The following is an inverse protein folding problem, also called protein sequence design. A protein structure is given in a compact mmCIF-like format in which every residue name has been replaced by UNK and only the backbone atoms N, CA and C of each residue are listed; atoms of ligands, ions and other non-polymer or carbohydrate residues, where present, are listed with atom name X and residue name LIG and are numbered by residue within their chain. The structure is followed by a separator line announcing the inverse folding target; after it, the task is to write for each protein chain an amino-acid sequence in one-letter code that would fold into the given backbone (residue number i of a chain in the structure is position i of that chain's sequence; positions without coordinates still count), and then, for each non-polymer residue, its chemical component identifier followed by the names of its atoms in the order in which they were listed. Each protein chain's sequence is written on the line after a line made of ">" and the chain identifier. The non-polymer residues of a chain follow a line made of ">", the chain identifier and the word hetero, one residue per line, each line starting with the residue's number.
data_IF_500171929678
#
_entry.id   IF_500171929678
#
_cell.length_a   1.000
_cell.length_b   1.000
_cell.length_c   1.000
_cell.angle_alpha   90.00
_cell.angle_beta   90.00
_cell.angle_gamma   90.00
#
_symmetry.space_group_name_H-M   'P 1'
#
loop_
_entity.id
_entity.type
_entity.pdbx_description
1 polymer ?
#
# COMPACT_ATOMS: atom_id res chain seq x y z
N UNK A 1 16.23 6.83 -18.01
CA UNK A 1 16.98 6.31 -17.38
C UNK A 1 17.34 4.85 -17.07
N UNK A 2 15.82 4.10 -16.95
CA UNK A 2 15.75 2.94 -17.31
C UNK A 2 16.48 2.22 -18.39
N UNK A 3 16.11 2.55 -19.72
CA UNK A 3 16.89 1.96 -21.17
C UNK A 3 18.74 2.61 -21.08
N UNK A 4 19.32 3.36 -20.44
CA UNK A 4 20.63 3.75 -20.12
C UNK A 4 21.36 2.66 -18.79
N UNK A 5 20.21 2.23 -18.12
CA UNK A 5 20.95 1.38 -17.01
C UNK A 5 21.04 0.28 -17.49
N UNK A 6 20.10 -0.14 -18.67
CA UNK A 6 20.33 -1.58 -19.20
C UNK A 6 21.36 -1.92 -20.23
N UNK A 7 21.65 -0.32 -20.98
CA UNK A 7 22.60 -0.63 -21.95
C UNK A 7 24.27 -0.55 -21.12
N UNK A 8 24.29 -0.20 -20.06
CA UNK A 8 25.11 0.30 -19.54
C UNK A 8 25.10 -0.79 -18.01
N UNK A 9 24.57 -1.81 -18.44
CA UNK A 9 24.54 -2.95 -17.16
C UNK A 9 24.62 -2.64 -15.83
N UNK A 10 23.76 -1.25 -15.88
CA UNK A 10 23.78 -0.83 -14.26
C UNK A 10 22.13 -0.96 -13.39
N UNK A 11 22.42 -1.44 -12.42
CA UNK A 11 21.50 -1.72 -11.22
C UNK A 11 20.72 0.06 -11.07
N UNK A 12 19.69 -0.07 -10.95
CA UNK A 12 18.63 0.95 -10.19
C UNK A 12 17.98 0.61 -9.06
N UNK A 13 18.36 1.16 -7.91
CA UNK A 13 17.23 1.28 -7.01
C UNK A 13 16.34 2.16 -6.64
N UNK A 14 15.34 2.30 -6.33
CA UNK A 14 14.80 2.99 -5.90
C UNK A 14 14.31 2.71 -4.23
N UNK A 15 14.53 4.37 -3.55
CA UNK A 15 14.48 3.94 -2.19
C UNK A 15 12.75 4.12 -1.31
N UNK A 16 11.86 3.30 -1.87
CA UNK A 16 10.58 3.08 -1.52
C UNK A 16 10.62 2.48 0.12
N UNK A 17 11.32 3.36 0.68
CA UNK A 17 11.54 2.89 2.10
C UNK A 17 10.31 2.09 3.11
N UNK A 18 9.03 2.52 2.72
CA UNK A 18 8.23 1.64 3.31
C UNK A 18 8.24 -0.06 2.85
N UNK A 19 8.53 -0.90 1.72
CA UNK A 19 8.99 -1.77 1.15
C UNK A 19 9.92 -2.86 2.22
N UNK A 20 10.81 -1.98 2.58
CA UNK A 20 11.76 -2.12 3.62
C UNK A 20 11.46 -2.43 5.54
N UNK A 21 10.24 -1.82 5.34
CA UNK A 21 9.82 -1.78 6.45
C UNK A 21 9.28 -3.04 6.97
N UNK A 22 9.75 -3.63 8.78
CA UNK A 22 9.43 -4.49 9.05
C UNK A 22 8.19 -5.22 9.40
N UNK A 23 7.17 -4.50 9.49
CA UNK A 23 5.71 -4.96 9.21
C UNK A 23 5.18 -4.65 8.13
N UNK A 24 5.56 -4.28 6.95
CA UNK A 24 4.87 -4.45 5.21
C UNK A 24 6.06 -5.76 5.29
N UNK A 25 7.00 -5.93 5.51
CA UNK A 25 7.37 -7.29 5.30
C UNK A 25 6.61 -8.40 5.35
N UNK A 26 6.35 -8.71 6.82
CA UNK A 26 5.39 -9.65 7.56
C UNK A 26 4.20 -9.54 7.27
N UNK A 27 3.63 -8.32 6.52
CA UNK A 27 1.95 -8.62 5.68
C UNK A 27 2.18 -9.37 4.57
N UNK A 28 3.68 -8.82 3.40
CA UNK A 28 3.55 -9.79 2.24
C UNK A 28 3.78 -11.31 2.62
N UNK A 29 4.48 -11.75 3.40
CA UNK A 29 4.53 -13.05 4.46
C UNK A 29 3.22 -13.89 4.66
N UNK A 30 2.29 -12.89 5.48
CA UNK A 30 1.10 -13.29 5.40
C UNK A 30 -0.15 -13.29 4.24
N UNK A 31 0.51 -12.39 3.25
CA UNK A 31 -0.45 -12.98 2.00
C UNK A 31 0.25 -13.82 1.30
N UNK A 32 1.19 -14.21 1.28
CA UNK A 32 2.14 -14.97 -0.04
C UNK A 32 1.59 -16.81 1.04
N UNK A 33 1.67 -16.73 2.45
CA UNK A 33 0.89 -18.07 3.19
C UNK A 33 -0.39 -18.57 2.86
N UNK A 34 -1.34 -17.36 2.29
CA UNK A 34 -2.74 -17.61 2.06
C UNK A 34 -3.33 -17.33 3.54
N UNK A 35 -2.59 -16.48 4.22
CA UNK A 35 -3.33 -16.07 5.82
C UNK A 35 -4.85 -15.13 5.46
N UNK A 36 -4.74 -14.35 4.14
CA UNK A 36 -5.49 -13.60 4.32
C UNK A 36 -7.09 -14.08 3.26
N UNK A 37 -6.43 -15.40 2.64
CA UNK A 37 -7.01 -15.33 1.26
C UNK A 37 -7.15 -14.58 0.37
N UNK A 38 -7.76 -14.65 -1.22
CA UNK A 38 -7.77 -13.33 -1.50
C UNK A 38 -8.08 -12.14 -1.45
N UNK A 39 -7.61 -11.28 -1.93
CA UNK A 39 -7.79 -9.72 -1.29
C UNK A 39 -8.83 -9.05 -1.81
N UNK A 40 -9.72 -8.67 -0.91
CA UNK A 40 -10.86 -7.40 -1.53
C UNK A 40 -10.44 -5.93 -1.43
N UNK A 41 -9.72 -5.31 -0.52
CA UNK A 41 -9.78 -4.55 -1.04
C UNK A 41 -8.60 -3.62 0.29
N UNK A 42 -8.00 -2.89 -0.37
CA UNK A 42 -7.12 -1.58 0.39
C UNK A 42 -7.89 -0.75 0.69
N UNK A 43 -7.45 0.09 2.28
CA UNK A 43 -7.66 1.18 2.96
C UNK A 43 -6.86 2.07 2.80
N UNK A 44 -6.18 3.03 2.49
CA UNK A 44 -4.78 3.78 3.03
C UNK A 44 -5.25 4.92 3.32
N UNK A 45 -4.90 5.46 4.03
CA UNK A 45 -4.45 6.79 4.95
C UNK A 45 -3.47 6.97 5.67
N UNK A 46 -2.90 8.65 5.04
CA UNK A 46 -1.91 9.14 5.15
C UNK A 46 -2.05 10.17 5.48
N UNK A 47 -2.34 11.10 6.57
CA UNK A 47 -3.00 12.11 6.99
C UNK A 47 -2.14 13.28 7.78
N UNK A 48 -1.95 14.20 7.80
CA UNK A 48 -1.46 15.12 9.16
C UNK A 48 -1.64 16.22 8.96
N UNK A 49 -1.36 17.28 10.43
CA UNK A 49 -1.68 18.38 9.80
C UNK A 49 0.12 18.58 9.81
N UNK A 50 0.44 18.99 8.14
CA UNK A 50 1.71 18.67 7.55
C UNK A 50 2.05 20.02 7.21
N UNK A 51 3.04 20.61 6.61
CA UNK A 51 3.30 21.58 6.06
C UNK A 51 3.53 21.53 4.13
N UNK A 52 2.45 22.38 4.46
CA UNK A 52 2.18 23.02 2.90
C UNK A 52 3.46 22.74 1.61
N UNK A 53 3.24 22.10 0.57
CA UNK A 53 4.11 22.47 -0.60
C UNK A 53 3.69 22.86 -1.86
N UNK A 54 4.48 23.75 -2.09
CA UNK A 54 3.52 24.26 -3.46
C UNK A 54 4.29 23.56 -4.88
N UNK A 55 5.25 22.78 -4.80
CA UNK A 55 5.57 22.32 -6.19
C UNK A 55 5.05 20.78 -5.93
N UNK A 56 4.74 20.22 -5.44
CA UNK A 56 4.23 19.15 -5.41
C UNK A 56 2.64 18.80 -4.73
N UNK A 57 1.90 17.72 -5.37
CA UNK A 57 0.63 17.80 -4.16
C UNK A 57 0.73 16.50 -3.07
N UNK A 58 -0.10 16.77 -2.07
CA UNK A 58 -0.56 15.46 -0.66
C UNK A 58 -0.10 14.07 -1.15
N UNK A 59 -1.17 14.07 -2.37
CA UNK A 59 -1.17 12.68 -3.48
C UNK A 59 0.68 12.31 -3.61
N UNK A 60 1.40 12.94 -4.28
CA UNK A 60 2.39 12.94 -4.76
C UNK A 60 3.80 12.52 -3.81
N UNK A 61 3.56 13.73 -2.45
CA UNK A 61 4.50 13.36 -1.04
C UNK A 61 4.03 12.57 -0.47
N UNK A 62 2.36 11.85 -0.19
CA UNK A 62 2.26 10.96 1.13
C UNK A 62 1.72 9.88 0.05
N UNK A 63 0.92 9.91 -0.89
CA UNK A 63 0.62 8.61 -1.62
C UNK A 63 1.55 7.38 -2.60
N UNK A 64 2.69 8.19 -2.75
CA UNK A 64 3.55 7.51 -3.44
C UNK A 64 4.05 6.23 -2.36
N UNK A 65 4.14 6.56 -1.15
CA UNK A 65 4.59 5.47 0.16
C UNK A 65 3.62 4.28 -0.23
N UNK A 66 2.29 4.51 -0.10
CA UNK A 66 1.01 3.51 0.43
C UNK A 66 0.93 2.83 -1.17
N UNK A 67 0.59 3.63 -2.61
CA UNK A 67 1.29 3.14 -3.37
C UNK A 67 2.45 1.61 -4.08
N UNK A 68 3.57 2.06 -3.66
CA UNK A 68 5.09 1.24 -3.17
C UNK A 68 4.97 -0.19 -2.41
N UNK A 69 3.91 0.17 -1.25
CA UNK A 69 3.52 -0.96 -0.60
C UNK A 69 2.34 -2.06 -1.19
N UNK A 70 1.50 -0.97 -1.98
CA UNK A 70 0.63 -1.72 -2.46
C UNK A 70 1.25 -2.55 -3.95
N UNK A 71 1.95 -2.01 -4.87
CA UNK A 71 2.84 -2.32 -5.61
C UNK A 71 3.57 -3.69 -5.18
N UNK A 72 3.95 -3.52 -3.98
CA UNK A 72 4.94 -4.45 -3.65
C UNK A 72 4.39 -6.26 -2.72
N UNK A 73 3.07 -5.40 -2.41
CA UNK A 73 2.55 -6.97 -1.50
C UNK A 73 1.31 -7.67 -2.60
N UNK A 74 1.03 -6.48 -4.29
CA UNK A 74 0.51 -7.18 -4.59
C UNK A 74 1.26 -7.85 -6.47
N UNK A 75 2.55 -7.77 -5.68
CA UNK A 75 3.47 -8.20 -7.15
C UNK A 75 3.45 -7.50 -8.29
N UNK A 76 3.17 -6.50 -8.40
CA UNK A 76 2.85 -5.15 -9.39
C UNK A 76 2.08 -5.42 -10.27
N UNK A 77 0.61 -5.33 -9.40
CA UNK A 77 -0.71 -5.62 -10.14
C UNK A 77 -0.87 -4.19 -10.82
N UNK A 78 -1.71 -3.72 -12.01
CA UNK A 78 -1.96 -2.64 -12.57
C UNK A 78 -3.54 -2.54 -12.28
N UNK A 79 -4.01 -1.48 -11.94
CA UNK A 79 -4.94 -0.73 -11.82
C UNK A 79 -5.90 -0.81 -13.13
N UNK A 80 -7.00 -1.24 -12.96
CA UNK A 80 -8.01 -1.02 -14.78
C UNK A 80 -8.37 0.44 -14.54
N UNK A 81 -8.83 0.97 -13.74
CA UNK A 81 -9.17 2.66 -13.21
C UNK A 81 -9.00 2.66 -12.18
N UNK A 82 -8.29 4.29 -12.42
CA UNK A 82 -8.30 5.07 -11.49
C UNK A 82 -8.84 6.51 -11.57
N UNK A 83 -9.25 6.57 -10.63
CA UNK A 83 -10.04 8.36 -10.28
C UNK A 83 -9.72 9.05 -8.96
N UNK A 84 -9.67 9.89 -9.31
CA UNK A 84 -9.14 10.58 -8.31
C UNK A 84 -10.07 12.40 -7.76
N UNK A 85 -10.41 12.24 -6.56
CA UNK A 85 -10.81 14.12 -6.01
C UNK A 85 -9.90 14.79 -5.05
N UNK A 86 -9.60 15.67 -5.34
CA UNK A 86 -8.67 16.61 -4.84
C UNK A 86 -9.09 17.80 -4.31
N UNK A 87 -8.25 18.51 -3.49
CA UNK A 87 -8.62 20.29 -2.56
C UNK A 87 -7.76 20.91 -2.82
N UNK A 88 -7.51 21.69 -3.92
CA UNK A 88 -6.23 22.68 -3.46
C UNK A 88 -7.02 23.76 -2.24
N UNK A 89 -6.26 23.88 -1.13
CA UNK A 89 -6.52 24.50 0.03
C UNK A 89 -5.15 25.08 0.54
N UNK A 90 -4.60 26.94 0.75
CA UNK A 90 -4.14 27.48 0.75
C UNK A 90 -2.27 26.80 0.06
N UNK A 91 -2.46 26.58 -0.86
CA UNK A 91 -1.28 26.25 -1.77
C UNK A 91 -2.15 25.92 -3.40
N UNK A 92 -0.90 26.03 -4.27
CA UNK A 92 -1.78 25.96 -6.18
C UNK A 92 -1.63 24.34 -6.01
N UNK A 93 -1.38 23.88 -5.31
CA UNK A 93 -1.34 22.40 -5.41
C UNK A 93 -2.05 21.70 -4.15
N UNK A 94 -3.12 20.36 -4.87
CA UNK A 94 -3.92 19.78 -4.01
C UNK A 94 -3.56 19.21 -2.77
N UNK A 95 -3.93 19.72 -1.62
CA UNK A 95 -3.76 19.29 -0.20
C UNK A 95 -4.81 18.46 0.61
N UNK A 96 -5.21 17.88 -0.23
CA UNK A 96 -6.44 16.79 0.05
C UNK A 96 -6.54 16.14 -0.99
N UNK A 97 -6.42 14.56 -1.40
CA UNK A 97 -6.52 13.64 -2.36
C UNK A 97 -7.37 12.58 -1.61
N UNK A 98 -7.89 12.37 -2.66
CA UNK A 98 -8.72 10.99 -2.58
C UNK A 98 -8.55 9.68 -3.87
N UNK A 99 -8.08 9.48 -3.49
CA UNK A 99 -7.49 8.04 -4.94
C UNK A 99 -8.16 7.06 -4.76
N UNK A 100 -8.80 6.53 -5.95
CA UNK A 100 -9.46 5.18 -5.97
C UNK A 100 -9.34 4.29 -7.29
N UNK A 101 -8.62 3.14 -7.00
CA UNK A 101 -8.04 2.41 -7.90
C UNK A 101 -8.66 1.06 -7.97
N UNK A 102 -9.43 0.79 -9.26
CA UNK A 102 -9.96 -0.36 -9.70
C UNK A 102 -9.18 -1.43 -9.91
N UNK A 103 -8.64 -2.84 -9.29
CA UNK A 103 -8.01 -3.70 -9.93
C UNK A 103 -8.90 -4.71 -10.56
N UNK A 104 -8.17 -6.02 -10.99
CA UNK A 104 -8.93 -7.09 -11.75
C UNK A 104 -9.70 -7.63 -10.54
N UNK A 105 -9.02 -7.97 -9.42
CA UNK A 105 -9.78 -8.51 -8.50
C UNK A 105 -10.09 -8.07 -6.65
N UNK A 106 -9.40 -6.77 -6.62
CA UNK A 106 -9.75 -6.36 -5.75
C UNK A 106 -9.78 -4.26 -6.22
N UNK A 107 -10.19 -3.41 -4.81
CA UNK A 107 -10.19 -1.89 -5.12
C UNK A 107 -9.20 -1.79 -3.82
N UNK A 108 -8.39 -0.62 -4.13
CA UNK A 108 -7.68 0.26 -3.22
C UNK A 108 -8.33 1.74 -3.04
N UNK A 109 -8.43 2.06 -2.04
CA UNK A 109 -8.28 3.56 -1.30
C UNK A 109 -7.51 3.92 -0.44
N UNK A 110 -6.66 5.42 -1.18
CA UNK A 110 -5.47 6.19 -0.73
C UNK A 110 -5.99 7.51 -0.52
N UNK A 111 -6.00 8.03 0.60
CA UNK A 111 -6.19 8.88 1.13
C UNK A 111 -5.10 9.93 1.61
N UNK A 112 -4.72 10.89 1.26
CA UNK A 112 -3.36 11.75 1.75
C UNK A 112 -3.93 13.30 1.76
N UNK A 113 -3.34 13.62 2.84
CA UNK A 113 -4.19 15.17 3.47
C UNK A 113 -2.94 15.68 4.03
N UNK A 114 -2.66 17.14 4.16
CA UNK A 114 -2.11 17.81 5.01
C UNK A 114 -2.97 18.65 5.68
N UNK A 115 -4.11 18.63 5.59
CA UNK A 115 -5.17 19.23 6.50
C UNK A 115 -5.96 18.53 7.45
N UNK A 116 -5.06 17.34 8.12
CA UNK A 116 -5.96 16.38 9.25
C UNK A 116 -5.56 16.87 10.65
N UNK A 117 -6.37 17.12 11.42
CA UNK A 117 -5.93 17.18 12.92
C UNK A 117 -5.17 16.18 13.61
N UNK A 118 -5.49 15.24 13.19
CA UNK A 118 -4.64 13.98 13.31
C UNK A 118 -3.65 13.37 12.57
N UNK A 119 -2.43 12.91 13.02
CA UNK A 119 -1.79 11.84 12.40
C UNK A 119 -2.31 10.71 12.12
N UNK A 120 -2.53 10.35 11.30
CA UNK A 120 -2.33 8.84 10.82
C UNK A 120 -1.48 8.24 9.76
N UNK A 121 -1.94 7.09 9.76
CA UNK A 121 -0.76 6.48 8.68
C UNK A 121 -0.99 4.76 8.98
N UNK A 122 -2.13 4.69 7.92
CA UNK A 122 -2.59 3.51 8.54
C UNK A 122 -3.60 2.84 7.12
N UNK A 123 -3.26 0.91 7.27
CA UNK A 123 -3.68 0.30 6.00
C UNK A 123 -4.83 -0.46 6.43
N UNK A 124 -5.94 -0.32 5.94
CA UNK A 124 -6.57 -1.76 6.28
C UNK A 124 -6.66 -2.94 5.09
N UNK A 125 -6.32 -3.48 5.18
CA UNK A 125 -6.56 -5.21 3.77
C UNK A 125 -7.56 -6.00 4.27
N UNK A 126 -8.28 -6.11 3.46
CA UNK A 126 -9.83 -7.09 3.79
C UNK A 126 -9.57 -8.02 2.80
N UNK A 127 -9.06 -9.66 3.15
CA UNK A 127 -9.07 -10.77 2.30
C UNK A 127 -10.49 -11.82 2.73
N UNK A 128 -10.69 -12.65 1.95
CA UNK A 128 -11.94 -13.67 2.29
C UNK A 128 -11.54 -14.29 3.77
N UNK A 129 -10.26 -13.94 3.83
CA UNK A 129 -10.75 -15.55 5.36
C UNK A 129 -10.18 -14.59 6.73
N UNK A 130 -9.27 -13.82 6.47
CA UNK A 130 -9.08 -12.99 7.54
C UNK A 130 -8.57 -11.61 7.33
N UNK A 131 -8.66 -10.14 8.01
CA UNK A 131 -8.17 -8.55 7.37
C UNK A 131 -7.17 -8.84 8.72
N UNK A 132 -6.72 -7.57 8.16
CA UNK A 132 -5.28 -7.15 9.26
C UNK A 132 -5.36 -5.42 8.87
N UNK A 133 -4.87 -4.57 10.22
CA UNK A 133 -4.75 -3.46 10.17
C UNK A 133 -3.18 -3.47 10.41
N UNK A 134 -2.81 -2.33 9.92
CA UNK A 134 -1.13 -2.24 10.06
C UNK A 134 -1.87 -0.30 10.96
N UNK A 135 -1.10 0.10 11.68
CA UNK A 135 -1.46 1.41 11.78
C UNK A 135 0.49 1.85 12.75
N UNK A 136 1.28 2.94 11.49
CA UNK A 136 2.87 2.99 11.66
C UNK A 136 2.52 4.02 13.45
N UNK A 137 1.39 4.86 13.45
CA UNK A 137 1.31 5.59 14.42
C UNK A 137 1.74 5.31 16.17
N UNK A 138 0.51 3.70 16.16
CA UNK A 138 0.60 2.69 17.28
C UNK A 138 1.86 2.45 17.59
N UNK A 139 2.72 2.89 18.81
CA UNK A 139 3.86 2.03 18.84
C UNK A 139 3.94 0.48 19.70
N UNK A 140 3.06 -0.06 19.82
CA UNK A 140 2.38 -0.85 20.68
C UNK A 140 1.91 -2.46 19.48
N UNK A 141 1.11 -1.46 18.88
CA UNK A 141 0.13 -2.55 17.92
C UNK A 141 0.04 -2.19 16.50
N UNK A 142 1.28 -2.29 16.40
CA UNK A 142 1.73 -1.80 14.77
C UNK A 142 0.72 -2.46 14.04
N UNK A 143 0.74 -3.59 14.19
CA UNK A 143 -0.13 -4.80 12.97
C UNK A 143 -1.00 -6.19 14.21
N UNK A 144 -1.88 -5.62 13.39
CA UNK A 144 -3.27 -6.69 14.19
C UNK A 144 -3.63 -7.35 12.80
N UNK A 145 -3.66 -8.35 13.30
CA UNK A 145 -4.44 -10.05 12.04
C UNK A 145 -5.96 -9.92 13.03
N UNK A 146 -7.35 -9.95 12.44
CA UNK A 146 -8.49 -10.48 12.69
C UNK A 146 -9.01 -11.49 12.25
N UNK A 147 -9.19 -12.17 12.80
CA UNK A 147 -10.02 -13.55 12.25
C UNK A 147 -11.54 -13.14 12.31
N UNK A 148 -11.76 -12.06 11.65
CA UNK A 148 -13.10 -11.17 10.53
C UNK A 148 -13.24 -11.64 9.60
N UNK A 149 -14.75 -11.95 8.94
CA UNK A 149 -15.30 -12.16 7.76
C UNK A 149 -16.49 -12.52 7.58
N UNK A 150 -16.90 -13.50 6.48
CA UNK A 150 -17.79 -13.68 6.28
C UNK A 150 -17.86 -15.39 6.29
N UNK A 151 -19.08 -15.90 6.30
CA UNK A 151 -19.21 -17.30 6.03
C UNK A 151 -20.38 -17.32 5.47
N UNK A 152 -20.30 -18.70 4.48
CA UNK A 152 -21.50 -18.95 3.71
C UNK A 152 -22.06 -20.33 4.46
N UNK A 153 -23.04 -20.60 4.89
CA UNK A 153 -23.59 -21.42 5.25
C UNK A 153 -24.90 -21.94 4.41
N UNK A 154 -25.02 -23.10 4.00
CA UNK A 154 -26.56 -23.94 3.42
C UNK A 154 -27.08 -23.85 4.55
N UNK A 155 -28.28 -23.14 4.03
CA UNK A 155 -29.54 -23.57 4.82
C UNK A 155 -30.48 -24.36 3.99
N UNK A 156 -30.33 -25.35 4.68
CA UNK A 156 -31.04 -26.41 4.07
C UNK A 156 -32.67 -26.54 4.15
N UNK A 157 -32.90 -25.59 4.69
CA UNK A 157 -34.89 -25.47 5.11
C UNK A 157 -35.51 -24.68 3.73
N UNK A 158 -34.77 -23.64 2.88
CA UNK A 158 -34.64 -22.74 2.12
C UNK A 158 -34.72 -22.40 0.98
N UNK A 159 -33.28 -23.27 0.44
CA UNK A 159 -32.31 -23.44 -0.59
C UNK A 159 -31.92 -22.14 -0.86
N UNK A 160 -31.46 -21.24 0.32
CA UNK A 160 -31.08 -20.15 0.02
C UNK A 160 -29.31 -20.19 1.02
N UNK A 161 -28.62 -19.12 0.16
CA UNK A 161 -27.33 -18.88 1.13
C UNK A 161 -27.06 -17.99 1.77
N UNK A 162 -27.07 -18.22 3.43
CA UNK A 162 -26.91 -17.47 4.30
C UNK A 162 -25.75 -16.72 4.70
N UNK A 163 -25.05 -15.73 4.64
CA UNK A 163 -23.83 -15.32 4.64
C UNK A 163 -24.07 -14.61 6.17
N UNK A 164 -23.02 -15.57 7.21
CA UNK A 164 -23.02 -15.30 8.30
C UNK A 164 -21.95 -14.29 8.90
N UNK A 165 -21.91 -13.19 9.70
CA UNK A 165 -20.43 -12.74 9.79
C UNK A 165 -19.82 -13.82 10.63
N UNK A 166 -18.64 -14.31 10.34
CA UNK A 166 -17.64 -14.73 11.69
C UNK A 166 -16.64 -13.56 12.25
N UNK A 167 -16.85 -13.75 13.73
CA UNK A 167 -16.01 -12.59 14.93
C UNK A 167 -15.27 -13.58 15.82
N UNK A 168 -13.86 -13.45 14.72
CA UNK A 168 -12.94 -14.11 15.76
C UNK A 168 -12.08 -13.40 16.32
N UNK A 169 -10.80 -13.84 17.11
CA UNK A 169 -9.73 -12.91 17.63
C UNK A 169 -9.05 -11.86 17.02
N UNK A 170 -8.41 -10.95 17.65
CA UNK A 170 -7.24 -10.07 17.00
C UNK A 170 -6.16 -10.81 17.46
N UNK A 171 -4.53 -11.09 16.48
CA UNK A 171 -3.65 -11.62 16.51
C UNK A 171 -2.73 -10.36 16.76
N UNK A 172 -1.72 -10.41 17.41
CA UNK A 172 -0.56 -9.57 16.94
C UNK A 172 0.55 -10.06 17.11
N UNK A 173 0.99 -10.26 15.10
CA UNK A 173 1.74 -10.97 15.19
C UNK A 173 3.62 -10.74 15.92
N UNK A 174 4.02 -11.47 15.82
CA UNK A 174 5.91 -11.32 16.76
C UNK A 174 6.38 -10.37 15.62
N UNK A 175 7.15 -9.43 15.17
CA UNK A 175 7.75 -8.52 14.02
C UNK A 175 9.10 -8.64 14.42
N UNK A 176 10.36 -8.90 14.07
CA UNK A 176 11.41 -8.62 14.23
C UNK A 176 11.50 -6.87 14.10
N UNK A 177 12.16 -5.90 14.76
CA UNK A 177 12.36 -4.60 14.77
C UNK A 177 13.96 -4.45 14.13
N UNK A 178 13.75 -3.76 12.94
CA UNK A 178 15.34 -3.53 12.66
C UNK A 178 15.09 -2.22 11.43
N UNK A 179 15.67 -1.36 11.30
CA UNK A 179 15.59 -0.09 10.36
C UNK A 179 15.18 -0.30 8.82
N UNK A 180 14.55 0.48 8.62
CA UNK A 180 13.89 0.10 7.10
C UNK A 180 15.36 0.60 6.02
N UNK A 181 16.22 1.68 6.32
CA UNK A 181 16.48 2.56 5.90
C UNK A 181 17.88 1.59 5.45
N UNK A 182 18.36 1.34 6.43
CA UNK A 182 19.54 0.10 6.73
C UNK A 182 18.89 -0.92 5.72
N UNK A 183 17.76 -1.87 5.68
CA UNK A 183 17.72 -2.70 5.14
C UNK A 183 17.67 -2.65 3.69
N UNK A 184 17.32 -0.97 2.99
CA UNK A 184 17.15 -1.02 1.87
C UNK A 184 18.85 -0.87 1.25
N UNK A 185 19.00 -0.53 1.86
CA UNK A 185 20.40 0.06 1.83
C UNK A 185 21.55 -0.99 1.48
N UNK A 186 21.28 -1.93 2.54
CA UNK A 186 22.14 -3.49 2.67
C UNK A 186 21.26 -4.49 1.41
N UNK A 187 19.98 -4.47 0.95
CA UNK A 187 19.67 -4.91 0.05
C UNK A 187 19.68 -4.56 -1.58
N UNK A 188 20.75 -3.31 -1.44
CA UNK A 188 20.75 -2.40 -2.60
C UNK A 188 22.68 -3.24 -2.88
N UNK A 189 23.14 -3.11 -1.53
CA UNK A 189 24.36 -3.46 -1.73
C UNK A 189 24.79 -5.04 -2.09
N UNK A 190 23.71 -6.00 -1.59
CA UNK A 190 23.70 -7.41 -1.60
C UNK A 190 23.53 -7.58 -3.42
N UNK A 191 22.04 -6.60 -4.11
CA UNK A 191 22.10 -6.52 -5.60
C UNK A 191 23.29 -6.45 -6.14
N UNK A 192 24.22 -5.40 -5.89
CA UNK A 192 25.22 -5.11 -6.91
C UNK A 192 26.43 -5.92 -6.74
N UNK A 193 26.64 -6.69 -5.23
CA UNK A 193 27.40 -7.67 -5.33
C UNK A 193 27.29 -9.63 -5.98
N UNK A 194 25.80 -9.79 -5.80
CA UNK A 194 25.04 -10.81 -6.27
C UNK A 194 24.30 -10.93 -7.73
N UNK A 195 24.95 -9.71 -8.46
CA UNK A 195 23.95 -9.17 -9.59
C UNK A 195 22.67 -9.76 -9.70
N UNK A 196 22.01 -9.00 -8.77
CA UNK A 196 20.44 -9.49 -8.48
C UNK A 196 19.70 -8.74 -8.95
N UNK A 197 18.78 -8.19 -9.32
CA UNK A 197 17.72 -7.46 -9.61
C UNK A 197 17.03 -6.74 -7.94
N UNK A 198 17.19 -5.52 -7.89
CA UNK A 198 16.04 -4.93 -6.26
C UNK A 198 14.97 -5.31 -6.53
N UNK A 199 14.16 -5.28 -5.48
CA UNK A 199 12.50 -5.55 -5.34
C UNK A 199 12.16 -4.19 -5.68
N UNK A 200 13.11 -3.21 -5.71
CA UNK A 200 12.17 -1.78 -5.74
C UNK A 200 13.40 -1.37 -7.02
N UNK A 201 13.04 -2.12 -8.17
CA UNK A 201 13.58 -1.73 -9.36
C UNK A 201 13.31 -0.31 -9.84
N UNK A 202 13.57 -0.43 -11.28
CA UNK A 202 12.95 0.98 -12.56
C UNK A 202 11.44 0.58 -12.63
N UNK A 203 10.88 -0.57 -12.51
CA UNK A 203 9.90 -1.23 -12.89
C UNK A 203 8.69 -0.77 -12.00
N UNK A 204 8.98 -1.38 -11.00
CA UNK A 204 8.37 -0.83 -9.44
C UNK A 204 8.10 0.53 -9.47
N UNK A 205 9.10 1.26 -9.79
CA UNK A 205 8.98 2.63 -9.36
C UNK A 205 8.24 3.24 -10.88
N UNK A 206 8.17 2.88 -12.38
CA UNK A 206 7.81 3.17 -13.13
C UNK A 206 6.43 2.67 -13.03
N UNK A 207 6.04 2.00 -12.45
CA UNK A 207 4.27 1.38 -12.14
C UNK A 207 3.93 2.31 -11.05
N UNK A 208 4.25 2.60 -10.22
CA UNK A 208 3.96 3.71 -9.10
C UNK A 208 3.60 5.03 -9.82
N UNK A 209 4.54 5.71 -10.43
CA UNK A 209 4.68 6.78 -11.28
C UNK A 209 3.79 6.94 -11.79
N UNK A 210 3.39 5.67 -13.15
CA UNK A 210 2.59 5.54 -13.99
C UNK A 210 0.55 6.02 -13.13
N UNK A 211 0.78 5.18 -12.38
CA UNK A 211 -0.66 5.63 -11.30
C UNK A 211 -0.95 7.14 -10.89
N UNK A 212 0.43 7.68 -10.17
CA UNK A 212 0.03 9.13 -10.40
C UNK A 212 -0.24 9.99 -11.27
N UNK A 213 0.84 9.58 -12.68
CA UNK A 213 0.33 10.22 -13.78
C UNK A 213 -1.14 10.38 -13.85
N UNK A 214 -1.54 9.13 -14.31
CA UNK A 214 -2.78 8.83 -14.36
C UNK A 214 -4.21 9.26 -13.29
N UNK A 215 -3.49 9.16 -11.91
CA UNK A 215 -4.52 10.18 -10.93
C UNK A 215 -4.31 11.48 -11.27
N UNK A 216 -3.68 12.12 -10.95
CA UNK A 216 -3.18 13.63 -11.83
C UNK A 216 -4.22 13.86 -12.83
N UNK A 217 -4.68 13.10 -14.37
CA UNK A 217 -5.15 13.02 -15.31
C UNK A 217 -6.15 13.65 -14.99
N UNK A 218 -7.20 12.65 -14.07
CA UNK A 218 -7.72 12.20 -13.35
C UNK A 218 -8.52 13.55 -12.40
N UNK A 219 -7.48 14.41 -11.78
CA UNK A 219 -8.02 15.03 -11.14
C UNK A 219 -8.44 16.39 -11.90
N UNK A 220 -8.13 16.59 -13.17
CA UNK A 220 -8.35 17.51 -14.33
C UNK A 220 -9.87 17.67 -14.79
N UNK A 221 -10.57 16.00 -15.16
CA UNK A 221 -11.96 16.21 -15.35
C UNK A 221 -12.73 16.20 -14.74
#
# INVERSE_FOLDING_TARGET
>A
LKKIAEQRNLLIHVDHIMVYHPVIRKIKELIDEGELGDIIYFDCSRINLGQLKNDVSSMWDLSVHDLSIIDYITDGAEPKRIKTIGKKAYSCKESITFLTMEFENFIANVTASWLSPIKERRIIIAGTKKMLVYDDVDVLNKLIVYDKGFECIDDMEYDDYVMRTRSGEGIIPKIEQYDALYSSLEHFRQCICEGIQSVTNADAAIRVINILEEADKSLEE
#
